data_IF_720434619285
#
_entry.id   IF_720434619285
#
_cell.length_a   1.000
_cell.length_b   1.000
_cell.length_c   1.000
_cell.angle_alpha   90.00
_cell.angle_beta   90.00
_cell.angle_gamma   90.00
#
_symmetry.space_group_name_H-M   'P 1'
#
loop_
_entity.id
_entity.type
_entity.pdbx_description
1 polymer ?
#
# COMPACT_ATOMS: atom_id res chain seq x y z
N UNK A 1 30.16 -17.58 -6.02
CA UNK A 1 29.00 -17.27 -5.27
C UNK A 1 28.25 -15.49 -5.51
N UNK A 2 27.27 -15.58 -6.10
CA UNK A 2 26.54 -14.04 -6.10
C UNK A 2 25.83 -13.46 -5.17
N UNK A 3 26.85 -12.78 -4.43
CA UNK A 3 26.60 -11.97 -3.48
C UNK A 3 24.79 -11.44 -3.42
N UNK A 4 23.96 -12.36 -3.09
CA UNK A 4 22.42 -11.17 -3.14
C UNK A 4 22.90 -10.29 -1.82
N UNK A 5 22.72 -8.91 -2.20
CA UNK A 5 22.09 -7.80 -1.76
C UNK A 5 20.77 -8.74 -1.09
N UNK A 6 21.26 -8.08 0.53
CA UNK A 6 20.40 -8.47 1.79
C UNK A 6 19.06 -7.69 1.03
N UNK A 7 17.63 -8.25 1.15
CA UNK A 7 16.46 -8.13 0.90
C UNK A 7 16.28 -6.80 1.51
N UNK A 8 15.92 -5.49 0.81
CA UNK A 8 15.84 -4.38 1.99
C UNK A 8 14.36 -3.39 2.55
N UNK A 9 13.34 -4.85 1.84
CA UNK A 9 11.35 -4.77 2.20
C UNK A 9 11.72 -6.22 3.11
N UNK A 10 10.68 -5.88 4.19
CA UNK A 10 10.20 -6.38 5.25
C UNK A 10 8.61 -6.19 5.20
N UNK A 11 7.36 -6.75 5.19
CA UNK A 11 6.19 -7.00 5.88
C UNK A 11 5.87 -7.87 6.46
N UNK A 12 5.42 -7.20 7.77
CA UNK A 12 5.02 -8.88 8.45
C UNK A 12 3.51 -8.00 8.42
N UNK A 13 2.52 -9.60 8.39
CA UNK A 13 1.16 -9.93 8.43
C UNK A 13 0.68 -9.85 9.83
N UNK A 14 0.16 -8.80 10.48
CA UNK A 14 -0.45 -9.32 11.50
C UNK A 14 -1.71 -9.41 11.59
N UNK A 15 -2.81 -10.52 12.00
CA UNK A 15 -3.75 -11.48 11.54
C UNK A 15 -5.22 -10.73 12.49
N UNK A 16 -4.49 -10.26 13.55
CA UNK A 16 -5.22 -9.71 14.62
C UNK A 16 -6.04 -8.35 14.24
N UNK A 17 -7.46 -8.71 14.36
CA UNK A 17 -8.27 -7.43 14.40
C UNK A 17 -9.19 -7.65 15.67
N UNK A 18 -9.78 -6.19 16.07
CA UNK A 18 -10.40 -6.20 17.19
C UNK A 18 -12.33 -6.29 16.37
N UNK A 19 -12.06 -5.57 15.06
CA UNK A 19 -13.42 -5.71 14.37
C UNK A 19 -13.32 -6.23 12.29
N UNK A 20 -14.04 -6.41 12.32
CA UNK A 20 -13.81 -6.69 10.47
C UNK A 20 -14.58 -5.94 9.70
N UNK A 21 -13.18 -4.99 9.00
CA UNK A 21 -13.59 -4.13 8.83
C UNK A 21 -14.67 -4.22 7.20
N UNK A 22 -15.69 -3.65 6.83
CA UNK A 22 -16.51 -3.97 5.68
C UNK A 22 -16.01 -4.19 4.19
N UNK A 23 -14.86 -4.08 3.89
CA UNK A 23 -14.10 -3.54 2.87
C UNK A 23 -12.95 -4.51 2.90
N UNK A 24 -12.22 -4.82 3.79
CA UNK A 24 -11.38 -5.78 4.10
C UNK A 24 -10.97 -7.47 3.42
N UNK A 25 -10.26 -7.48 2.53
CA UNK A 25 -10.10 -8.34 1.78
C UNK A 25 -8.41 -9.42 2.84
N UNK A 26 -7.96 -8.37 3.41
CA UNK A 26 -6.58 -9.17 4.34
C UNK A 26 -6.78 -10.97 5.19
N UNK A 27 -5.94 -11.03 5.40
CA UNK A 27 -6.20 -12.23 6.42
C UNK A 27 -6.72 -11.20 7.60
N UNK A 28 -7.45 -12.03 8.59
CA UNK A 28 -7.88 -11.60 9.48
C UNK A 28 -8.60 -12.75 10.45
N UNK A 29 -8.46 -12.37 11.88
CA UNK A 29 -8.99 -13.24 12.35
C UNK A 29 -9.31 -12.78 14.30
N UNK A 30 -10.47 -13.04 14.95
CA UNK A 30 -10.54 -12.16 16.05
C UNK A 30 -9.41 -12.32 17.00
N UNK A 31 -8.75 -11.26 17.82
CA UNK A 31 -7.98 -11.26 18.66
C UNK A 31 -7.97 -12.04 19.77
N UNK A 32 -7.46 -12.99 19.95
CA UNK A 32 -7.38 -14.09 21.11
C UNK A 32 -6.07 -14.23 21.87
N UNK A 33 -5.56 -14.25 23.39
CA UNK A 33 -4.30 -13.81 23.90
C UNK A 33 -3.31 -15.06 23.73
N UNK A 34 -3.89 -15.81 23.80
CA UNK A 34 -3.23 -17.38 23.41
C UNK A 34 -3.34 -17.58 21.89
N UNK A 35 -3.96 -17.19 21.39
CA UNK A 35 -3.55 -17.06 20.01
C UNK A 35 -2.65 -16.35 19.03
N UNK A 36 -2.58 -15.19 19.95
CA UNK A 36 -1.53 -14.10 19.31
C UNK A 36 -0.05 -14.33 20.12
N UNK A 37 0.27 -14.97 21.21
CA UNK A 37 1.19 -15.50 21.73
C UNK A 37 1.86 -16.62 20.82
N UNK A 38 0.79 -17.69 20.31
CA UNK A 38 1.42 -18.66 19.44
C UNK A 38 1.71 -18.11 18.15
N UNK A 39 0.78 -17.36 17.25
CA UNK A 39 1.34 -16.42 16.41
C UNK A 39 2.96 -15.48 16.81
N UNK A 40 2.85 -14.82 17.55
CA UNK A 40 4.03 -14.43 17.52
C UNK A 40 5.84 -15.42 17.62
N UNK A 41 4.94 -15.94 18.37
CA UNK A 41 6.16 -17.41 18.76
C UNK A 41 6.79 -17.90 17.33
N UNK A 42 5.61 -18.50 16.70
CA UNK A 42 5.82 -18.63 14.91
C UNK A 42 6.69 -17.36 14.14
N UNK A 43 5.80 -16.13 14.48
CA UNK A 43 6.74 -14.80 13.40
C UNK A 43 8.48 -14.79 13.58
N UNK A 44 8.83 -15.26 15.69
CA UNK A 44 10.02 -14.49 15.78
C UNK A 44 10.81 -15.83 15.21
N UNK A 45 10.55 -17.47 14.85
CA UNK A 45 10.89 -18.09 14.28
C UNK A 45 11.11 -17.87 12.84
N UNK A 46 10.39 -17.55 12.44
CA UNK A 46 10.60 -17.13 10.79
C UNK A 46 11.09 -15.94 10.63
N UNK A 47 11.47 -14.88 11.64
CA UNK A 47 12.18 -13.89 11.58
C UNK A 47 14.13 -13.90 11.60
N UNK A 48 14.16 -15.02 11.94
CA UNK A 48 15.72 -15.22 12.27
C UNK A 48 16.69 -14.68 11.12
N UNK A 49 15.96 -14.38 9.72
CA UNK A 49 16.81 -14.34 8.70
C UNK A 49 16.33 -12.77 7.96
N UNK A 50 15.26 -12.10 9.13
CA UNK A 50 15.14 -10.86 8.40
C UNK A 50 15.42 -9.59 9.04
N UNK A 51 15.77 -8.18 8.81
CA UNK A 51 15.36 -7.01 9.43
C UNK A 51 14.33 -6.75 9.93
N UNK A 52 14.11 -6.20 11.53
CA UNK A 52 13.29 -5.43 12.11
C UNK A 52 12.61 -4.43 10.98
N UNK A 53 11.21 -3.93 10.64
CA UNK A 53 10.87 -2.82 9.87
C UNK A 53 10.84 -1.39 10.55
N UNK A 54 10.97 -0.21 10.18
CA UNK A 54 11.00 0.61 10.76
C UNK A 54 9.33 1.63 10.55
N UNK A 55 8.88 0.63 9.84
CA UNK A 55 7.67 1.22 9.95
C UNK A 55 6.29 0.83 10.44
N UNK A 56 4.97 1.09 10.41
CA UNK A 56 3.71 0.50 11.48
C UNK A 56 2.97 0.81 10.68
N UNK A 57 1.36 0.35 10.62
CA UNK A 57 0.60 0.58 10.27
C UNK A 57 -0.37 0.53 11.88
N UNK A 58 -0.98 1.31 11.46
CA UNK A 58 -1.90 1.23 13.20
C UNK A 58 -3.67 1.64 12.98
N UNK A 59 -4.51 0.71 13.33
CA UNK A 59 -5.71 1.71 13.87
C UNK A 59 -5.71 2.49 14.89
N UNK A 60 -5.90 3.36 14.89
CA UNK A 60 -5.94 4.77 15.72
C UNK A 60 -6.66 4.45 17.01
N UNK A 61 -7.37 3.52 17.06
CA UNK A 61 -8.21 3.12 18.35
C UNK A 61 -7.45 2.08 19.65
N UNK A 62 -6.57 1.42 18.44
CA UNK A 62 -5.58 0.11 19.38
C UNK A 62 -4.53 0.83 19.94
N UNK A 63 -4.08 2.33 19.61
CA UNK A 63 -2.71 2.40 20.74
C UNK A 63 -2.90 3.20 21.92
N UNK A 64 -2.20 3.17 22.32
CA UNK A 64 -2.23 3.77 23.99
C UNK A 64 -0.20 3.85 24.16
N UNK A 65 -0.45 4.90 25.27
CA UNK A 65 0.91 5.33 26.13
C UNK A 65 2.03 3.98 26.03
N UNK A 66 1.61 2.89 26.45
CA UNK A 66 2.52 1.82 26.56
C UNK A 66 3.10 1.30 25.20
N UNK A 67 2.18 1.05 23.94
CA UNK A 67 2.54 0.62 23.07
C UNK A 67 3.18 1.74 22.22
N UNK A 68 2.62 2.88 22.07
CA UNK A 68 3.46 3.90 21.78
C UNK A 68 5.27 3.77 22.07
N UNK A 69 5.41 4.00 23.50
CA UNK A 69 6.58 3.81 24.28
C UNK A 69 7.27 2.58 23.80
N UNK A 70 6.69 1.23 23.67
CA UNK A 70 7.01 0.01 23.04
C UNK A 70 8.07 0.35 21.69
N UNK A 71 6.93 1.01 20.88
CA UNK A 71 7.01 1.11 19.05
C UNK A 71 8.63 1.81 18.88
N UNK A 72 8.59 2.99 19.97
CA UNK A 72 9.88 3.53 19.89
C UNK A 72 11.32 3.06 20.52
N UNK A 73 10.52 2.20 21.10
CA UNK A 73 12.18 1.60 21.96
C UNK A 73 12.33 0.71 20.87
N UNK A 74 11.41 0.03 20.10
CA UNK A 74 11.76 -1.02 19.00
C UNK A 74 12.08 -0.26 17.59
N UNK A 75 12.51 0.81 17.80
CA UNK A 75 13.26 1.51 16.04
C UNK A 75 12.04 1.85 15.40
N UNK A 76 10.84 2.09 15.79
CA UNK A 76 9.60 2.61 14.83
C UNK A 76 9.62 4.17 14.47
N UNK A 77 9.59 4.62 13.41
CA UNK A 77 10.44 5.65 13.09
C UNK A 77 9.04 6.26 12.14
N UNK A 78 8.57 5.60 11.33
CA UNK A 78 7.02 5.54 10.82
C UNK A 78 5.89 5.34 11.26
N UNK A 79 4.84 5.74 11.12
CA UNK A 79 3.54 4.89 11.32
C UNK A 79 2.39 5.30 10.67
N UNK A 80 2.05 4.87 9.62
CA UNK A 80 0.41 4.76 9.08
C UNK A 80 -0.87 4.78 9.57
N UNK A 81 -1.38 5.48 9.85
CA UNK A 81 -3.11 5.78 11.07
C UNK A 81 -4.10 5.83 10.10
N UNK A 82 -4.77 4.14 10.23
CA UNK A 82 -5.78 4.13 9.28
C UNK A 82 -6.88 4.91 9.83
N UNK A 83 -7.45 6.25 9.01
CA UNK A 83 -8.29 7.08 9.08
C UNK A 83 -9.40 7.17 8.63
N UNK A 84 -9.21 6.42 7.18
CA UNK A 84 -10.38 6.09 6.05
C UNK A 84 -10.82 7.33 5.71
N UNK A 85 -12.20 8.20 6.70
CA UNK A 85 -12.86 9.21 6.71
C UNK A 85 -13.32 10.09 8.24
N UNK A 86 -13.82 11.00 8.29
CA UNK A 86 -13.88 11.66 9.76
C UNK A 86 -15.53 11.42 9.38
N UNK A 87 -16.36 11.23 8.71
CA UNK A 87 -17.33 11.37 8.08
C UNK A 87 -18.11 9.85 9.54
N UNK A 88 -18.98 10.32 10.28
CA UNK A 88 -19.20 9.07 11.58
C UNK A 88 -20.30 8.21 10.48
N UNK A 89 -21.20 8.89 9.05
CA UNK A 89 -22.03 7.37 8.84
C UNK A 89 -20.96 6.66 7.52
N UNK A 90 -20.23 7.71 7.11
CA UNK A 90 -19.64 6.21 5.98
C UNK A 90 -18.33 5.69 7.15
N UNK A 91 -17.68 5.93 8.38
CA UNK A 91 -17.17 5.00 9.42
C UNK A 91 -18.06 3.86 9.88
N UNK A 92 -19.25 4.19 9.92
CA UNK A 92 -20.62 2.72 10.50
C UNK A 92 -20.58 2.35 9.54
N UNK A 93 -20.92 2.80 8.10
CA UNK A 93 -20.80 1.14 6.89
C UNK A 93 -19.73 0.63 6.99
N UNK A 94 -17.92 1.59 7.01
CA UNK A 94 -16.89 0.60 7.34
C UNK A 94 -16.75 0.03 8.45
N UNK A 95 -17.59 -0.44 9.34
CA UNK A 95 -17.03 -1.04 10.48
C UNK A 95 -16.38 -0.46 11.49
N UNK A 96 -15.65 1.03 11.62
CA UNK A 96 -14.65 1.78 12.32
C UNK A 96 -15.66 2.32 13.14
N UNK A 97 -14.94 3.06 14.24
CA UNK A 97 -15.35 3.01 15.68
C UNK A 97 -14.42 4.61 15.83
N UNK A 98 -13.41 4.89 15.18
CA UNK A 98 -12.78 6.33 15.69
C UNK A 98 -13.28 7.12 15.42
N UNK A 99 -13.13 8.44 16.59
CA UNK A 99 -13.24 10.08 15.99
C UNK A 99 -12.24 10.41 15.99
N UNK A 100 -12.59 12.14 15.48
CA UNK A 100 -11.33 12.98 15.20
C UNK A 100 -10.37 12.95 16.64
N UNK A 101 -11.61 12.95 17.73
CA UNK A 101 -10.34 12.96 19.52
C UNK A 101 -9.61 11.77 19.21
N UNK A 102 -10.01 10.59 18.89
CA UNK A 102 -9.15 9.44 19.26
C UNK A 102 -8.25 9.86 17.97
N UNK A 103 -8.63 9.90 16.31
CA UNK A 103 -7.07 10.52 15.86
C UNK A 103 -6.10 11.20 16.39
N UNK A 104 -7.01 12.44 17.13
CA UNK A 104 -5.73 13.35 17.44
C UNK A 104 -4.90 12.98 18.90
N UNK A 105 -5.71 12.01 19.82
CA UNK A 105 -5.41 11.35 20.43
C UNK A 105 -3.74 9.78 20.51
N UNK A 106 -4.14 9.67 18.92
CA UNK A 106 -3.05 8.82 18.21
C UNK A 106 -2.14 9.55 18.12
N UNK A 107 -1.96 10.61 17.36
CA UNK A 107 -0.55 11.24 16.61
C UNK A 107 0.11 11.90 17.49
N UNK A 108 -0.90 12.33 18.69
CA UNK A 108 0.12 13.08 19.98
C UNK A 108 1.08 12.16 20.99
N UNK A 109 0.42 10.78 20.95
CA UNK A 109 1.31 9.59 21.81
C UNK A 109 2.31 9.32 20.44
N UNK A 110 2.22 9.18 19.39
CA UNK A 110 3.47 9.20 18.43
C UNK A 110 4.47 10.38 18.25
N UNK A 111 3.94 11.78 18.94
CA UNK A 111 4.95 12.56 18.31
C UNK A 111 5.24 12.35 20.02
N UNK A 112 4.63 12.27 20.99
CA UNK A 112 5.56 12.09 22.29
C UNK A 112 6.74 11.51 22.78
N UNK A 113 6.23 10.57 21.59
CA UNK A 113 7.50 9.30 21.58
C UNK A 113 8.39 9.60 20.28
N UNK A 114 8.58 10.80 19.77
CA UNK A 114 9.70 11.35 18.81
C UNK A 114 8.97 10.45 17.80
N UNK A 115 8.09 9.59 17.03
CA UNK A 115 7.34 9.09 15.85
C UNK A 115 6.89 10.12 15.40
N UNK A 116 7.48 10.64 14.16
CA UNK A 116 6.94 12.33 13.67
C UNK A 116 6.88 11.95 12.16
N UNK A 117 7.41 10.66 11.80
CA UNK A 117 7.07 10.31 10.48
C UNK A 117 5.54 9.87 10.05
N UNK A 118 4.64 10.56 10.01
CA UNK A 118 3.17 10.22 10.56
C UNK A 118 2.33 10.20 8.84
N UNK A 119 1.82 8.84 8.07
CA UNK A 119 0.95 9.03 7.40
C UNK A 119 -0.24 8.86 7.84
N UNK A 120 -0.95 9.48 6.81
CA UNK A 120 -3.14 9.38 7.58
C UNK A 120 -3.42 8.50 5.79
N UNK A 121 -4.23 7.70 6.55
CA UNK A 121 -5.25 6.84 5.02
C UNK A 121 -6.15 6.65 4.85
N UNK A 122 -6.55 7.58 4.13
CA UNK A 122 -8.20 7.84 3.14
C UNK A 122 -8.34 6.98 2.89
N UNK A 123 -9.95 6.85 2.65
CA UNK A 123 -10.49 5.80 1.28
C UNK A 123 -11.72 7.41 0.75
N UNK A 124 -11.37 7.20 -0.71
CA UNK A 124 -12.69 7.64 -1.28
C UNK A 124 -13.19 6.83 -2.03
N UNK A 125 -14.48 7.41 -3.26
CA UNK A 125 -15.50 6.38 -3.87
C UNK A 125 -16.11 5.60 -2.96
N UNK A 126 -16.25 5.80 -1.83
CA UNK A 126 -16.85 5.30 -1.09
C UNK A 126 -18.62 4.94 -0.88
N UNK A 127 -18.85 3.87 -0.53
CA UNK A 127 -20.50 3.61 -0.69
C UNK A 127 -21.38 4.91 -0.33
N UNK A 128 -22.14 5.77 -1.34
CA UNK A 128 -22.77 6.87 -1.06
C UNK A 128 -22.21 8.38 -0.90
N UNK A 129 -21.29 7.91 -0.66
CA UNK A 129 -20.15 9.01 -0.56
C UNK A 129 -20.36 10.54 -0.98
N UNK A 130 -20.67 11.42 -0.79
CA UNK A 130 -20.33 12.88 -1.63
C UNK A 130 -19.23 13.01 -1.53
N UNK A 131 -18.83 14.34 -2.18
CA UNK A 131 -18.40 15.40 -2.65
C UNK A 131 -17.59 16.21 -1.17
N UNK A 132 -18.77 16.50 -0.52
CA UNK A 132 -18.68 17.52 0.49
C UNK A 132 -17.96 16.66 1.62
N UNK A 133 -18.09 15.53 1.90
CA UNK A 133 -17.93 14.57 2.98
C UNK A 133 -16.38 14.09 3.10
N UNK A 134 -15.86 13.68 1.42
CA UNK A 134 -14.54 13.63 0.92
C UNK A 134 -13.85 14.99 1.55
N UNK A 135 -14.13 16.10 1.13
CA UNK A 135 -13.75 17.36 0.95
C UNK A 135 -13.26 17.41 3.02
N UNK A 136 -14.32 17.18 3.57
CA UNK A 136 -14.23 17.09 4.96
C UNK A 136 -13.13 16.43 5.80
N UNK A 137 -13.11 15.40 5.10
CA UNK A 137 -12.58 14.51 5.81
C UNK A 137 -10.83 14.52 5.38
N UNK A 138 -10.44 15.18 4.34
CA UNK A 138 -9.15 15.44 3.54
C UNK A 138 -8.83 16.81 4.69
N UNK A 139 -9.70 17.55 4.73
CA UNK A 139 -9.44 18.84 5.86
C UNK A 139 -9.31 18.35 7.20
N UNK A 140 -10.15 17.42 7.72
CA UNK A 140 -9.68 16.87 8.92
C UNK A 140 -8.19 16.15 8.88
N UNK A 141 -7.65 15.57 7.75
CA UNK A 141 -6.90 14.71 7.98
C UNK A 141 -5.33 15.60 7.63
N UNK A 142 -5.69 16.49 7.12
CA UNK A 142 -4.53 17.69 6.74
C UNK A 142 -4.92 18.77 8.31
N UNK A 143 -5.29 18.64 9.12
CA UNK A 143 -5.74 19.40 10.35
C UNK A 143 -4.71 18.36 11.35
N UNK A 144 -4.27 17.34 11.37
CA UNK A 144 -3.28 16.35 12.01
C UNK A 144 -2.22 16.60 11.78
N UNK A 145 -1.74 17.28 10.68
CA UNK A 145 -0.26 17.86 10.22
C UNK A 145 0.87 16.52 9.63
N UNK A 146 0.47 15.52 9.04
CA UNK A 146 0.75 14.15 8.29
C UNK A 146 1.96 14.69 7.50
N UNK A 147 2.94 14.52 7.93
CA UNK A 147 4.12 13.80 6.76
C UNK A 147 3.64 13.40 5.29
N UNK A 148 3.12 12.44 5.89
CA UNK A 148 2.63 11.78 4.09
C UNK A 148 0.78 11.28 4.45
N UNK A 149 0.48 11.17 2.84
CA UNK A 149 -1.40 10.92 3.05
C UNK A 149 -1.37 9.87 1.74
N UNK A 150 -2.08 8.63 2.68
CA UNK A 150 -2.22 7.83 1.35
C UNK A 150 -3.71 7.87 1.30
N UNK A 151 -4.12 7.80 0.02
CA UNK A 151 -5.80 8.08 -0.81
C UNK A 151 -6.03 7.17 -1.58
N UNK A 152 -6.73 5.95 -1.35
CA UNK A 152 -7.20 4.96 -1.82
C UNK A 152 -8.87 4.62 -2.38
N UNK A 153 -8.68 4.70 -3.74
CA UNK A 153 -9.83 4.65 -3.80
C UNK A 153 -10.82 2.78 -3.62
N UNK A 154 -11.84 3.38 -3.40
CA UNK A 154 -12.77 1.88 -2.56
C UNK A 154 -12.78 0.67 -3.81
N UNK A 155 -12.08 -0.59 -3.67
CA UNK A 155 -12.14 -1.20 -4.43
C UNK A 155 -13.22 -2.60 -3.64
N UNK A 156 -14.20 -3.22 -4.19
CA UNK A 156 -15.01 -3.97 -3.75
C UNK A 156 -14.91 -5.48 -4.24
N UNK A 157 -14.53 -6.52 -3.25
CA UNK A 157 -13.78 -7.38 -3.65
C UNK A 157 -15.55 -8.24 -3.04
N UNK A 158 -15.24 -9.47 -3.90
CA UNK A 158 -16.40 -10.44 -3.55
C UNK A 158 -16.68 -11.03 -2.17
N UNK A 159 -15.96 -11.22 -1.52
CA UNK A 159 -15.32 -12.23 -0.57
C UNK A 159 -15.90 -11.69 0.61
N UNK A 160 -15.44 -9.66 0.57
CA UNK A 160 -15.72 -9.17 1.17
C UNK A 160 -17.04 -8.93 1.94
N UNK A 161 -17.44 -8.14 2.72
CA UNK A 161 -18.79 -7.97 3.38
C UNK A 161 -19.65 -7.14 2.69
N UNK A 162 -18.67 -6.19 2.12
CA UNK A 162 -19.36 -5.06 1.00
C UNK A 162 -19.67 -5.70 -0.37
N UNK A 163 -18.98 -6.97 -0.91
CA UNK A 163 -19.29 -7.58 -2.00
C UNK A 163 -20.32 -8.39 -1.85
N UNK A 164 -20.82 -9.18 -0.42
CA UNK A 164 -21.66 -9.97 0.22
C UNK A 164 -23.23 -8.85 -0.09
N UNK A 165 -22.35 -8.24 0.54
CA UNK A 165 -23.82 -6.91 0.60
C UNK A 165 -24.36 -6.07 -0.32
N UNK A 166 -23.89 -6.76 -1.36
CA UNK A 166 -24.19 -5.43 -3.15
C UNK A 166 -24.26 -4.21 -2.87
N UNK A 167 -23.20 -3.71 -2.57
CA UNK A 167 -22.58 -2.58 -2.34
C UNK A 167 -22.47 -2.22 -3.96
N UNK A 168 -22.72 -1.09 -4.54
CA UNK A 168 -21.92 -0.61 -5.89
C UNK A 168 -20.83 0.38 -5.56
N UNK A 169 -20.03 0.39 -6.70
CA UNK A 169 -18.92 1.46 -6.77
C UNK A 169 -19.97 3.32 -6.71
N UNK A 170 -19.42 3.60 -6.85
CA UNK A 170 -19.81 5.10 -7.26
C UNK A 170 -19.85 4.82 -8.74
N UNK A 171 -20.50 6.46 -9.75
CA UNK A 171 -20.10 5.74 -11.00
C UNK A 171 -18.57 6.24 -11.00
N UNK A 172 -18.14 6.23 -12.19
CA UNK A 172 -16.25 6.19 -12.80
C UNK A 172 -16.35 8.30 -12.90
N UNK A 173 -17.35 9.20 -13.76
CA UNK A 173 -17.23 10.49 -13.19
C UNK A 173 -17.68 11.10 -12.20
N UNK A 174 -18.04 10.55 -11.13
CA UNK A 174 -17.55 10.69 -9.79
C UNK A 174 -16.25 10.72 -9.17
N UNK A 175 -16.42 9.42 -8.95
CA UNK A 175 -14.58 8.62 -8.69
C UNK A 175 -14.12 9.84 -9.39
N UNK A 176 -13.79 9.88 -10.68
CA UNK A 176 -13.08 10.90 -11.32
C UNK A 176 -12.48 12.31 -10.56
N UNK A 177 -13.64 13.35 -10.88
CA UNK A 177 -14.04 14.30 -9.75
C UNK A 177 -13.68 14.52 -8.52
N UNK A 178 -13.62 12.96 -7.98
CA UNK A 178 -12.84 13.01 -6.50
C UNK A 178 -11.08 13.24 -6.39
N UNK A 179 -10.68 12.14 -7.36
CA UNK A 179 -9.22 12.12 -7.79
C UNK A 179 -8.57 13.35 -7.96
N UNK A 180 -9.22 14.05 -9.22
CA UNK A 180 -8.70 15.24 -9.59
C UNK A 180 -8.79 15.98 -8.71
N UNK A 181 -9.77 16.49 -7.49
CA UNK A 181 -9.99 17.41 -6.98
C UNK A 181 -9.00 17.03 -5.34
N UNK A 182 -8.73 15.79 -5.45
CA UNK A 182 -7.42 15.52 -4.47
C UNK A 182 -6.22 15.52 -4.96
N UNK A 183 -5.77 15.64 -5.92
CA UNK A 183 -4.66 15.49 -6.24
C UNK A 183 -4.27 16.87 -6.36
N UNK A 184 -5.21 18.19 -6.96
CA UNK A 184 -5.16 19.05 -6.57
C UNK A 184 -5.21 19.94 -5.63
N UNK A 185 -5.56 19.82 -4.91
CA UNK A 185 -6.05 19.91 -3.21
C UNK A 185 -4.35 19.81 -2.39
N UNK A 186 -4.19 18.44 -2.52
CA UNK A 186 -3.06 17.82 -1.88
C UNK A 186 -1.32 18.86 -2.64
N UNK A 187 -1.47 19.35 -4.32
CA UNK A 187 -0.73 19.56 -4.22
C UNK A 187 -0.70 21.44 -3.65
N UNK A 188 -1.65 21.97 -3.68
CA UNK A 188 -1.51 23.27 -3.44
C UNK A 188 -1.38 23.63 -1.82
N UNK A 189 -1.58 22.09 -0.70
CA UNK A 189 -0.87 22.04 0.33
C UNK A 189 0.59 21.44 0.63
N UNK A 190 1.39 21.65 -0.14
CA UNK A 190 2.82 20.98 -0.31
C UNK A 190 2.76 19.43 -0.48
N UNK A 191 1.79 18.51 -0.78
CA UNK A 191 1.87 17.28 -1.20
C UNK A 191 2.57 17.08 -2.60
N UNK A 192 3.26 16.28 -2.55
CA UNK A 192 4.01 16.04 -3.89
C UNK A 192 3.40 14.64 -4.03
N UNK A 193 2.34 14.09 -5.18
CA UNK A 193 2.48 12.74 -5.29
C UNK A 193 3.36 12.07 -6.01
N UNK A 194 3.63 10.97 -5.43
CA UNK A 194 4.71 10.07 -5.80
C UNK A 194 4.39 8.84 -7.02
N UNK A 195 3.09 8.50 -6.64
CA UNK A 195 2.91 7.30 -7.09
C UNK A 195 1.31 7.62 -6.99
N UNK A 196 0.13 6.68 -7.43
CA UNK A 196 -1.33 6.42 -7.23
C UNK A 196 -1.62 7.13 -6.54
N UNK A 197 -1.48 6.57 -5.06
CA UNK A 197 -1.99 6.89 -4.11
C UNK A 197 -1.44 7.44 -3.20
N UNK A 198 -0.14 8.00 -3.29
CA UNK A 198 0.69 8.33 -2.09
C UNK A 198 0.87 9.52 -2.09
N UNK A 199 0.90 10.63 -1.49
CA UNK A 199 1.17 11.81 -1.45
C UNK A 199 1.99 12.39 -0.06
N UNK A 200 3.11 13.08 -0.43
CA UNK A 200 4.13 13.26 0.31
C UNK A 200 5.04 14.77 0.36
N UNK A 201 5.26 15.78 1.58
CA UNK A 201 6.19 16.39 1.81
C UNK A 201 7.45 15.97 1.53
N UNK A 202 8.30 16.76 1.26
CA UNK A 202 9.65 16.38 0.61
C UNK A 202 10.58 15.37 1.19
N UNK A 203 11.26 14.39 1.06
CA UNK A 203 11.79 13.48 1.59
C UNK A 203 11.06 12.49 2.55
N UNK A 204 9.88 12.71 2.82
CA UNK A 204 8.64 12.04 3.69
C UNK A 204 8.24 10.82 2.15
N UNK A 205 8.59 10.39 1.69
CA UNK A 205 7.53 9.30 0.67
C UNK A 205 8.03 8.05 1.54
N UNK A 206 7.50 6.66 1.20
CA UNK A 206 7.28 5.35 1.79
C UNK A 206 8.28 4.94 0.89
N UNK A 207 9.68 4.28 1.89
CA UNK A 207 10.72 3.86 0.86
C UNK A 207 10.30 2.26 0.63
N UNK A 208 9.32 1.68 1.44
CA UNK A 208 8.61 0.29 1.49
C UNK A 208 7.83 0.18 -0.04
N UNK A 209 7.10 1.34 0.08
CA UNK A 209 5.86 1.16 -1.43
C UNK A 209 6.75 1.83 -2.21
N UNK A 210 7.83 2.58 -2.63
CA UNK A 210 8.40 2.76 -3.44
C UNK A 210 9.07 1.61 -3.97
N UNK A 211 10.16 0.51 -2.94
CA UNK A 211 10.68 -0.92 -3.21
C UNK A 211 9.35 -1.52 -4.12
N UNK A 212 8.18 -1.67 -3.92
CA UNK A 212 7.17 -2.49 -4.70
C UNK A 212 7.11 -2.01 -6.35
N UNK A 213 6.88 -0.36 -6.17
CA UNK A 213 6.60 -0.13 -7.60
C UNK A 213 8.09 0.17 -8.20
N UNK A 214 9.12 -0.12 -7.80
CA UNK A 214 10.49 -0.52 -8.19
C UNK A 214 10.41 -1.92 -8.79
N UNK A 215 10.08 -3.00 -8.11
CA UNK A 215 9.60 -4.27 -8.61
C UNK A 215 10.86 -4.95 -7.70
N UNK A 216 11.12 -4.36 -6.42
CA UNK A 216 12.27 -4.66 -5.47
C UNK A 216 11.96 -6.07 -5.10
N UNK A 217 12.97 -7.33 -4.83
CA UNK A 217 12.12 -8.25 -4.06
C UNK A 217 11.65 -8.05 -2.25
N UNK A 218 10.78 -8.45 -1.58
CA UNK A 218 10.72 -8.44 -0.27
C UNK A 218 10.16 -9.68 0.27
N UNK A 219 10.52 -9.27 1.58
CA UNK A 219 9.75 -10.63 2.14
C UNK A 219 8.41 -10.21 3.21
N UNK A 220 7.58 -11.13 2.61
CA UNK A 220 6.56 -11.28 3.66
C UNK A 220 6.19 -12.50 4.71
N UNK A 221 6.05 -11.91 5.98
CA UNK A 221 6.16 -12.61 7.38
C UNK A 221 4.99 -12.65 7.73
N UNK A 222 4.22 -13.91 8.06
CA UNK A 222 2.79 -14.16 9.03
C UNK A 222 2.09 -14.69 8.30
N UNK A 223 0.48 -14.88 8.67
CA UNK A 223 -0.24 -15.65 8.09
C UNK A 223 -1.24 -14.61 7.14
N UNK A 224 -1.19 -15.46 6.31
CA UNK A 224 -1.36 -15.23 4.44
C UNK A 224 -0.57 -13.84 4.34
N UNK A 225 0.67 -13.37 4.23
CA UNK A 225 1.52 -12.69 4.19
C UNK A 225 1.93 -13.37 2.84
N UNK A 226 2.21 -12.27 1.71
CA UNK A 226 2.73 -12.83 0.32
C UNK A 226 4.10 -12.25 0.48
N UNK A 227 5.29 -12.66 -0.43
CA UNK A 227 6.77 -11.97 -0.55
C UNK A 227 7.31 -12.36 -2.28
N UNK A 228 8.13 -11.63 -2.83
CA UNK A 228 8.63 -12.28 -3.64
C UNK A 228 10.22 -12.18 -3.42
N UNK A 229 10.92 -13.14 -4.43
CA UNK A 229 12.26 -13.36 -3.88
C UNK A 229 12.60 -14.26 -5.05
N UNK A 230 13.82 -13.67 -5.48
CA UNK A 230 14.62 -14.59 -6.70
C UNK A 230 13.77 -15.14 -8.31
N UNK A 231 12.55 -13.91 -8.71
CA UNK A 231 11.90 -14.32 -9.73
C UNK A 231 10.89 -14.98 -9.33
N UNK A 232 10.36 -15.65 -7.94
CA UNK A 232 9.42 -16.10 -7.88
C UNK A 232 8.34 -15.51 -6.42
N UNK A 233 6.81 -15.19 -6.66
CA UNK A 233 6.26 -15.21 -5.62
C UNK A 233 6.32 -16.14 -4.58
N UNK A 234 5.40 -15.65 -3.30
CA UNK A 234 5.39 -16.86 -2.52
C UNK A 234 4.26 -16.13 -1.53
N UNK A 235 3.81 -17.34 -0.92
CA UNK A 235 1.97 -17.14 0.02
C UNK A 235 2.48 -17.74 0.88
N UNK A 236 2.11 -17.38 2.21
CA UNK A 236 2.27 -18.39 3.67
C UNK A 236 0.73 -18.49 3.54
N UNK A 237 0.23 -19.72 4.55
CA UNK A 237 -1.13 -20.24 4.83
C UNK A 237 -2.06 -18.60 5.04
N UNK A 238 -3.06 -18.75 4.80
CA UNK A 238 -4.25 -17.87 5.28
C UNK A 238 -4.91 -18.51 6.66
N UNK A 239 -4.41 -19.60 6.75
CA UNK A 239 -4.89 -20.59 8.30
C UNK A 239 -4.37 -19.80 8.99
N UNK A 240 -4.51 -19.90 10.19
CA UNK A 240 -3.34 -19.29 11.13
C UNK A 240 -3.06 -20.40 12.22
N UNK A 241 -3.54 -21.49 11.81
CA UNK A 241 -3.52 -22.66 12.84
C UNK A 241 -2.06 -23.57 12.18
N UNK A 242 -2.57 -23.44 10.58
CA UNK A 242 -1.62 -24.34 9.45
C UNK A 242 -0.25 -23.06 9.88
N UNK A 243 -0.20 -21.57 9.91
CA UNK A 243 0.87 -21.02 9.92
C UNK A 243 1.62 -21.41 11.45
N UNK A 244 0.96 -21.29 12.24
CA UNK A 244 1.28 -21.65 13.46
C UNK A 244 2.24 -23.43 13.35
N UNK A 245 1.60 -23.80 12.94
CA UNK A 245 2.38 -25.20 13.03
C UNK A 245 3.64 -25.16 11.96
N UNK A 246 3.62 -24.51 11.30
CA UNK A 246 5.09 -24.58 10.14
C UNK A 246 4.94 -22.93 9.48
N UNK A 247 5.51 -22.29 9.86
CA UNK A 247 5.75 -20.96 9.89
C UNK A 247 6.42 -20.77 8.47
N UNK A 248 7.46 -21.51 8.38
CA UNK A 248 8.34 -21.39 7.31
C UNK A 248 8.20 -22.00 6.11
N UNK A 249 6.59 -22.74 6.19
CA UNK A 249 6.37 -23.26 4.57
C UNK A 249 5.67 -21.70 3.87
N UNK A 250 6.14 -21.82 2.81
CA UNK A 250 5.71 -21.01 1.40
C UNK A 250 5.63 -21.69 0.15
N UNK A 251 4.08 -21.15 -0.04
CA UNK A 251 3.51 -21.77 -1.43
C UNK A 251 4.47 -20.92 -2.67
N UNK A 252 5.31 -21.78 -3.09
CA UNK A 252 6.30 -21.12 -4.24
C UNK A 252 5.51 -20.92 -5.67
N UNK A 253 5.38 -19.29 -6.12
CA UNK A 253 4.89 -19.02 -7.84
C UNK A 253 6.12 -19.28 -8.67
N UNK A 254 6.85 -19.88 -9.17
CA UNK A 254 7.76 -19.30 -10.40
C UNK A 254 7.20 -18.52 -10.98
N UNK A 255 8.04 -17.22 -11.30
CA UNK A 255 7.42 -16.12 -12.61
C UNK A 255 8.70 -16.51 -13.78
N UNK A 256 7.79 -16.71 -15.18
CA UNK A 256 8.63 -16.44 -16.26
C UNK A 256 9.42 -15.68 -16.06
N UNK A 257 10.53 -14.97 -17.31
CA UNK A 257 11.02 -13.85 -17.21
C UNK A 257 9.87 -12.82 -17.79
N UNK A 258 9.11 -13.46 -18.82
CA UNK A 258 8.03 -12.83 -19.63
C UNK A 258 7.13 -12.00 -18.66
N UNK A 259 6.44 -12.64 -17.53
CA UNK A 259 6.10 -12.23 -16.73
C UNK A 259 6.69 -11.12 -15.61
N UNK A 260 7.61 -11.91 -15.44
CA UNK A 260 8.36 -10.38 -14.51
C UNK A 260 8.91 -9.01 -15.19
N UNK A 261 9.23 -9.42 -16.62
CA UNK A 261 8.65 -8.07 -17.40
C UNK A 261 7.54 -7.12 -17.42
N UNK A 262 6.84 -7.80 -17.57
CA UNK A 262 5.24 -7.22 -17.78
C UNK A 262 4.94 -6.80 -16.16
N UNK A 263 5.42 -7.56 -15.04
CA UNK A 263 4.81 -7.19 -13.43
C UNK A 263 5.80 -5.71 -13.12
N UNK A 264 7.13 -5.67 -13.79
CA UNK A 264 7.91 -4.53 -13.85
C UNK A 264 7.25 -3.14 -14.41
N UNK A 265 7.06 -3.01 -15.30
CA UNK A 265 6.31 -2.56 -16.39
C UNK A 265 5.27 -1.69 -15.40
N UNK A 266 4.46 -2.78 -15.50
CA UNK A 266 2.62 -2.94 -14.39
C UNK A 266 3.12 -2.03 -13.26
N UNK A 267 3.99 -2.50 -12.39
CA UNK A 267 4.10 -1.46 -10.90
C UNK A 267 5.60 -0.05 -11.33
N UNK A 268 6.16 -0.50 -12.13
CA UNK A 268 6.85 0.82 -12.65
C UNK A 268 6.25 2.27 -13.16
N UNK A 269 4.98 1.84 -13.96
CA UNK A 269 4.04 2.89 -14.61
C UNK A 269 3.16 3.71 -13.59
N UNK A 270 3.25 2.93 -12.64
CA UNK A 270 2.40 4.10 -11.27
C UNK A 270 3.25 4.89 -10.55
N UNK A 271 4.08 4.91 -10.77
CA UNK A 271 5.09 6.07 -10.24
C UNK A 271 5.03 7.37 -10.91
N UNK A 272 5.18 8.67 -10.70
CA UNK A 272 4.88 9.63 -11.28
C UNK A 272 6.30 10.05 -11.85
N UNK A 273 7.27 9.08 -11.45
CA UNK A 273 8.94 9.17 -12.11
C UNK A 273 8.71 8.25 -13.25
N UNK A 274 7.91 7.26 -13.20
CA UNK A 274 7.89 6.25 -14.33
C UNK A 274 9.42 5.35 -13.82
N UNK A 275 9.23 3.95 -14.55
CA UNK A 275 10.28 3.10 -14.57
C UNK A 275 11.49 3.20 -15.17
N UNK A 276 12.20 2.78 -14.58
CA UNK A 276 13.86 3.11 -14.98
C UNK A 276 13.62 2.00 -15.77
N UNK A 277 14.26 2.56 -17.47
CA UNK A 277 14.68 1.87 -18.03
C UNK A 277 16.17 0.93 -18.05
N UNK A 278 16.90 1.88 -17.78
CA UNK A 278 18.21 1.49 -17.52
C UNK A 278 18.31 -0.05 -16.61
N UNK A 279 17.53 0.25 -15.51
CA UNK A 279 17.14 -0.52 -14.27
C UNK A 279 16.15 -1.88 -14.85
N UNK A 280 15.90 -1.79 -15.82
CA UNK A 280 14.81 -2.77 -16.52
C UNK A 280 16.37 -3.80 -17.19
N UNK A 281 16.99 -3.19 -18.23
CA UNK A 281 17.71 -3.19 -18.76
C UNK A 281 18.71 -4.37 -18.63
N UNK A 282 19.46 -3.87 -17.21
CA UNK A 282 20.37 -4.61 -16.15
C UNK A 282 19.53 -5.61 -15.59
N UNK A 283 18.27 -5.97 -15.58
CA UNK A 283 17.68 -6.63 -14.42
C UNK A 283 17.37 -7.83 -15.18
N UNK A 284 16.81 -7.45 -16.77
CA UNK A 284 16.07 -8.54 -17.75
C UNK A 284 17.48 -8.89 -18.79
N UNK A 285 18.46 -8.38 -18.80
CA UNK A 285 19.62 -8.47 -20.04
C UNK A 285 19.63 -8.08 -21.78
N UNK A 286 18.16 -7.50 -21.59
CA UNK A 286 17.48 -6.78 -23.07
C UNK A 286 16.65 -6.03 -22.90
N UNK A 287 16.95 -4.66 -23.64
CA UNK A 287 16.32 -3.21 -22.99
C UNK A 287 14.62 -3.67 -23.40
N UNK A 288 13.56 -2.37 -22.60
CA UNK A 288 12.77 -2.23 -23.33
C UNK A 288 11.99 -2.40 -24.21
N UNK A 289 12.71 -1.36 -25.19
CA UNK A 289 12.44 -1.35 -26.57
C UNK A 289 12.50 -2.55 -27.49
N UNK A 290 13.33 -3.48 -27.48
CA UNK A 290 13.42 -4.59 -27.98
C UNK A 290 12.63 -5.75 -27.77
N UNK A 291 12.18 -5.59 -26.32
CA UNK A 291 10.79 -6.40 -26.14
C UNK A 291 9.25 -6.06 -26.27
N UNK A 292 9.65 -4.88 -26.01
CA UNK A 292 7.73 -3.99 -26.26
C UNK A 292 7.84 -2.88 -27.47
N UNK A 293 9.08 -2.71 -28.33
CA UNK A 293 9.51 -1.12 -28.87
C UNK A 293 7.95 -1.32 -30.25
N UNK A 294 7.10 -2.30 -30.33
CA UNK A 294 5.96 -1.95 -31.61
C UNK A 294 4.75 -1.45 -30.32
N UNK A 295 4.81 -2.01 -29.72
CA UNK A 295 3.43 -1.04 -28.74
C UNK A 295 3.98 -0.13 -27.86
N UNK A 296 4.75 0.11 -27.95
CA UNK A 296 5.99 1.24 -27.03
C UNK A 296 5.29 2.43 -27.69
N UNK A 297 6.37 2.62 -28.95
CA UNK A 297 6.10 3.33 -30.11
C UNK A 297 4.53 3.57 -30.68
N UNK A 298 3.62 3.04 -30.66
CA UNK A 298 2.23 3.15 -31.07
C UNK A 298 1.93 3.95 -29.66
N UNK A 299 1.69 3.75 -28.36
CA UNK A 299 1.56 4.38 -27.02
C UNK A 299 1.87 5.64 -27.17
N UNK A 300 3.51 6.19 -27.47
CA UNK A 300 4.07 7.12 -27.62
C UNK A 300 3.33 7.83 -28.79
N UNK A 301 3.20 7.59 -29.99
CA UNK A 301 2.60 8.16 -30.74
C UNK A 301 1.22 8.50 -30.34
N UNK A 302 0.30 7.78 -29.88
CA UNK A 302 -0.80 8.53 -29.12
C UNK A 302 -1.00 9.40 -28.07
N UNK A 303 0.42 9.64 -27.63
CA UNK A 303 0.73 10.44 -26.31
C UNK A 303 0.11 9.45 -25.33
N UNK A 304 0.23 8.30 -24.84
CA UNK A 304 -0.22 7.80 -23.89
C UNK A 304 1.04 7.58 -23.07
N UNK A 305 2.06 7.35 -23.61
CA UNK A 305 3.68 7.18 -22.59
C UNK A 305 4.09 8.10 -23.46
N UNK A 306 5.68 8.66 -22.10
CA UNK A 306 6.63 9.22 -22.72
C UNK A 306 7.75 8.81 -22.28
N UNK A 307 8.98 9.02 -22.57
CA UNK A 307 10.32 8.51 -22.03
C UNK A 307 10.99 10.04 -21.55
N UNK A 308 10.79 10.33 -20.73
CA UNK A 308 11.66 11.59 -19.60
C UNK A 308 12.80 10.85 -18.92
N UNK A 309 14.00 11.83 -19.18
CA UNK A 309 15.49 11.22 -18.61
C UNK A 309 15.61 9.58 -18.51
N UNK A 310 15.20 8.82 -19.67
CA UNK A 310 15.51 7.65 -19.71
C UNK A 310 14.32 6.72 -18.68
N UNK A 311 13.24 7.59 -18.16
CA UNK A 311 12.37 6.71 -17.45
C UNK A 311 10.90 6.45 -18.05
N UNK A 312 10.42 5.36 -18.65
CA UNK A 312 9.39 5.45 -19.36
C UNK A 312 7.90 5.50 -18.11
N UNK A 313 7.00 6.31 -18.48
CA UNK A 313 5.88 7.05 -17.61
C UNK A 313 4.60 6.82 -18.78
N UNK A 314 3.45 6.55 -18.02
CA UNK A 314 2.41 7.56 -18.65
C UNK A 314 2.38 8.68 -18.70
N UNK A 315 1.37 9.38 -19.98
CA UNK A 315 1.49 10.90 -19.57
C UNK A 315 0.46 11.30 -18.99
N UNK A 316 0.05 12.63 -18.47
CA UNK A 316 -0.35 13.18 -17.23
C UNK A 316 -2.38 12.57 -17.59
N UNK A 317 -2.38 12.76 -18.74
CA UNK A 317 -3.67 12.62 -19.54
C UNK A 317 -3.75 11.01 -19.12
N UNK A 318 -3.26 10.35 -19.05
CA UNK A 318 -3.45 8.62 -19.60
C UNK A 318 -3.17 8.25 -18.19
N UNK A 319 -2.85 8.66 -16.98
CA UNK A 319 -2.74 8.20 -15.33
C UNK A 319 -3.84 7.52 -14.98
N UNK A 320 -4.87 8.11 -15.37
CA UNK A 320 -5.89 7.49 -14.79
C UNK A 320 -6.66 6.23 -15.60
N UNK A 321 -6.24 5.89 -17.04
CA UNK A 321 -6.27 5.10 -17.66
C UNK A 321 -5.52 3.74 -17.73
N UNK A 322 -4.51 3.81 -17.03
CA UNK A 322 -3.13 3.28 -17.26
C UNK A 322 -3.82 1.35 -17.00
N UNK A 323 -4.58 1.60 -16.40
CA UNK A 323 -4.71 -0.31 -16.42
C UNK A 323 -5.32 -0.57 -17.43
N UNK A 324 -5.85 0.15 -18.50
CA UNK A 324 -5.95 -0.14 -19.64
C UNK A 324 -5.14 -0.07 -21.01
N UNK A 325 -4.02 0.51 -20.38
CA UNK A 325 -2.81 1.06 -21.21
C UNK A 325 -2.02 -0.40 -21.24
N UNK A 326 -1.95 -1.12 -20.11
CA UNK A 326 -1.49 -2.28 -19.59
C UNK A 326 -2.01 -3.43 -20.36
N UNK A 327 -2.82 -3.93 -20.95
CA UNK A 327 -3.36 -4.79 -21.48
C UNK A 327 -3.12 -4.53 -23.09
N UNK A 328 -2.70 -3.59 -23.33
CA UNK A 328 -1.52 -3.81 -24.74
C UNK A 328 -0.08 -4.56 -24.80
N UNK A 329 -0.02 -4.78 -23.51
CA UNK A 329 1.00 -4.95 -23.50
C UNK A 329 1.13 -6.58 -23.05
N UNK A 330 0.63 -6.61 -23.04
CA UNK A 330 0.06 -8.50 -22.37
C UNK A 330 0.03 -9.47 -23.68
#
# INVERSE_FOLDING_TARGET
MIETEPCRHLYIHVPFCAHICGYCDFVHVICRRESVEQWLSAVIKEMEYAHIPDTIEINPETLDETKAKILHRHGINRASIGFQSSDPSLLAIMGRKHTMDTMHTCVSLLREEGITNLSVDLMYSLPGQTMAQLRQSVYDALSLHPSHLSLYSLTIEENTVFGKMGYDHLDEDSEADMYEWIVKTLDEEGYTQYEVSNFAHQGCTSMHNIGYWQYDDFIGIGTGASGKENGSRYDHSRSLSAYIKDPCHREMIPLSKEDQMFESLMMGIRMKQGMDLSVFEKRFGESFEHHYGDVLSTMIQQGHMEIVDGRLRASEKSYEIMNSLLVEFM
#
